data_IF_714798689439
#
_entry.id   IF_714798689439
#
_cell.length_a   1.000
_cell.length_b   1.000
_cell.length_c   1.000
_cell.angle_alpha   90.00
_cell.angle_beta   90.00
_cell.angle_gamma   90.00
#
_symmetry.space_group_name_H-M   'P 1'
#
loop_
_entity.id
_entity.type
_entity.pdbx_description
1 polymer ?
#
# COMPACT_ATOMS: atom_id res chain seq x y z
N UNK A 1 22.50 -25.49 50.33
CA UNK A 1 23.00 -24.02 49.65
C UNK A 1 22.43 -24.17 48.06
N UNK A 2 21.32 -23.66 47.73
CA UNK A 2 20.77 -23.79 46.49
C UNK A 2 21.03 -22.24 45.82
N UNK A 3 21.87 -22.14 45.10
CA UNK A 3 22.14 -20.70 43.68
C UNK A 3 21.29 -21.28 42.64
N UNK A 4 20.40 -20.11 42.71
CA UNK A 4 19.52 -20.05 41.56
C UNK A 4 19.98 -18.52 41.28
N UNK A 5 20.98 -18.63 39.97
CA UNK A 5 20.87 -17.25 38.89
C UNK A 5 20.10 -16.92 37.67
N UNK A 6 19.19 -16.10 38.20
CA UNK A 6 18.26 -15.62 37.25
C UNK A 6 18.35 -15.56 36.22
N UNK A 7 17.85 -15.57 34.83
CA UNK A 7 18.07 -15.32 33.56
C UNK A 7 17.81 -13.41 33.25
N UNK A 8 19.18 -12.60 32.68
CA UNK A 8 19.02 -11.54 32.87
C UNK A 8 18.13 -10.96 31.63
N UNK A 9 17.10 -9.64 32.36
CA UNK A 9 16.06 -9.50 31.29
C UNK A 9 16.80 -8.47 30.20
N UNK A 10 15.65 -9.15 29.40
CA UNK A 10 15.18 -8.24 27.86
C UNK A 10 15.22 -7.15 28.09
N UNK A 11 16.08 -5.96 27.91
CA UNK A 11 15.86 -4.57 28.25
C UNK A 11 14.87 -4.28 27.39
N UNK A 12 13.55 -3.84 27.52
CA UNK A 12 12.48 -3.44 26.43
C UNK A 12 12.82 -2.13 26.64
N UNK A 13 13.39 -1.14 25.67
CA UNK A 13 13.47 0.24 25.13
C UNK A 13 11.88 0.73 24.77
N UNK A 14 11.25 0.83 25.76
CA UNK A 14 9.99 1.94 25.09
C UNK A 14 10.05 3.04 24.42
N UNK A 15 9.68 3.59 22.99
CA UNK A 15 9.42 4.46 22.67
C UNK A 15 9.08 5.43 23.61
N UNK A 16 9.92 6.99 23.82
CA UNK A 16 9.86 7.92 24.34
C UNK A 16 8.57 8.54 24.00
N UNK A 17 7.80 9.02 24.79
CA UNK A 17 6.45 9.81 25.07
C UNK A 17 6.23 10.67 24.03
N UNK A 18 7.61 11.38 23.43
CA UNK A 18 7.43 12.16 22.09
C UNK A 18 7.65 11.50 20.64
N UNK A 19 7.96 10.50 20.80
CA UNK A 19 7.57 9.63 19.28
C UNK A 19 6.86 9.08 19.36
N UNK A 20 6.14 8.46 20.24
CA UNK A 20 4.49 8.39 20.50
C UNK A 20 3.82 9.35 20.27
N UNK A 21 4.15 10.62 20.76
CA UNK A 21 3.16 12.02 20.52
C UNK A 21 3.24 12.07 18.72
N UNK A 22 4.04 12.29 18.32
CA UNK A 22 4.61 12.36 16.99
C UNK A 22 3.62 11.26 16.24
N UNK A 23 4.04 9.96 16.18
CA UNK A 23 2.93 8.99 15.35
C UNK A 23 1.95 9.58 15.42
N UNK A 24 0.72 9.49 16.81
CA UNK A 24 -0.49 10.01 17.05
C UNK A 24 -0.76 11.28 16.18
N UNK A 25 -0.17 11.66 16.08
CA UNK A 25 0.13 13.40 15.11
C UNK A 25 0.17 13.19 13.66
N UNK A 26 0.55 11.87 13.20
CA UNK A 26 0.69 11.31 11.71
C UNK A 26 -0.69 10.70 11.58
N UNK A 27 -0.96 10.02 12.39
CA UNK A 27 -2.31 9.26 12.64
C UNK A 27 -3.62 10.48 12.42
N UNK A 28 -3.30 11.80 13.12
CA UNK A 28 -4.60 12.47 13.22
C UNK A 28 -4.41 12.86 11.68
N UNK A 29 -3.23 13.26 11.42
CA UNK A 29 -2.88 14.29 10.06
C UNK A 29 -3.64 13.48 9.17
N UNK A 30 -3.36 11.89 8.63
CA UNK A 30 -3.76 11.01 7.87
C UNK A 30 -5.72 11.70 7.94
N UNK A 31 -5.89 11.11 8.74
CA UNK A 31 -7.78 11.61 8.87
C UNK A 31 -8.00 12.45 8.38
N UNK A 32 -7.62 13.77 9.00
CA UNK A 32 -7.86 15.53 8.75
C UNK A 32 -7.58 15.32 7.29
N UNK A 33 -6.36 14.97 6.64
CA UNK A 33 -6.08 15.27 5.13
C UNK A 33 -6.83 13.89 3.65
N UNK A 34 -6.84 13.14 4.22
CA UNK A 34 -7.45 12.03 3.63
C UNK A 34 -8.61 12.10 3.07
N UNK A 35 -9.45 13.11 2.94
CA UNK A 35 -10.53 12.93 2.20
C UNK A 35 -10.52 14.54 1.55
N UNK A 36 -9.51 15.44 2.01
CA UNK A 36 -9.40 17.06 0.94
C UNK A 36 -8.50 17.00 0.20
N UNK A 37 -7.92 15.60 0.12
CA UNK A 37 -6.52 15.49 -0.92
C UNK A 37 -7.11 14.12 -1.83
N UNK A 38 -8.50 13.73 -1.23
CA UNK A 38 -8.74 12.63 -2.42
C UNK A 38 -9.49 13.12 -3.78
N UNK A 39 -9.33 12.51 -4.92
CA UNK A 39 -9.58 12.65 -6.27
C UNK A 39 -10.98 12.29 -5.97
N UNK A 40 -12.03 13.11 -6.39
CA UNK A 40 -13.61 12.69 -6.49
C UNK A 40 -13.87 11.50 -7.48
N UNK A 41 -14.36 10.75 -7.18
CA UNK A 41 -14.94 9.69 -7.83
C UNK A 41 -13.98 8.40 -8.07
N UNK A 42 -12.96 8.67 -7.36
CA UNK A 42 -11.78 7.79 -7.81
C UNK A 42 -11.41 6.69 -6.33
N UNK A 43 -11.69 5.97 -6.73
CA UNK A 43 -11.66 5.11 -5.49
C UNK A 43 -11.02 3.22 -5.92
N UNK A 44 -10.33 2.45 -5.09
CA UNK A 44 -9.48 1.12 -4.95
C UNK A 44 -10.21 0.27 -3.81
N UNK A 45 -10.66 -0.92 -4.31
CA UNK A 45 -11.55 -1.94 -4.01
C UNK A 45 -11.02 -2.90 -4.35
N UNK A 46 -10.72 -4.10 -3.12
CA UNK A 46 -10.48 -5.28 -3.47
C UNK A 46 -11.10 -6.05 -2.46
N UNK A 47 -11.87 -6.52 -3.16
CA UNK A 47 -13.18 -7.42 -1.95
C UNK A 47 -12.93 -8.16 -0.95
N UNK A 48 -12.00 -8.89 -1.81
CA UNK A 48 -11.08 -10.00 -0.70
C UNK A 48 -10.33 -9.86 0.63
N UNK A 49 -9.94 -8.27 0.86
CA UNK A 49 -9.36 -7.70 1.81
C UNK A 49 -10.59 -6.78 2.23
N UNK A 50 -11.47 -6.81 2.38
CA UNK A 50 -12.61 -5.75 2.37
C UNK A 50 -12.37 -4.12 2.36
N UNK A 51 -11.44 -4.18 1.13
CA UNK A 51 -10.93 -2.61 1.28
C UNK A 51 -11.61 -2.13 -0.23
N UNK A 52 -11.37 -0.34 0.45
CA UNK A 52 -12.48 0.31 -0.17
C UNK A 52 -11.65 1.65 0.18
N UNK A 53 -10.72 2.08 -0.40
CA UNK A 53 -9.84 3.23 -0.24
C UNK A 53 -10.30 4.37 -1.41
N UNK A 54 -9.79 5.64 -1.13
CA UNK A 54 -10.05 6.80 -2.02
C UNK A 54 -8.69 7.21 -3.01
N UNK A 55 -8.31 7.39 -4.06
CA UNK A 55 -7.54 7.54 -4.11
C UNK A 55 -6.87 9.10 -4.27
N UNK A 56 -5.35 9.49 -4.03
CA UNK A 56 -4.70 10.82 -3.96
C UNK A 56 -3.68 10.85 -5.36
N UNK A 57 -3.44 11.84 -5.51
CA UNK A 57 -2.24 11.84 -6.11
C UNK A 57 -1.35 13.21 -5.25
N UNK A 58 -1.47 13.12 -3.76
CA UNK A 58 -0.26 13.77 -2.74
C UNK A 58 1.20 12.85 -2.55
N UNK A 59 0.13 12.01 -1.36
CA UNK A 59 1.35 11.34 -0.85
C UNK A 59 0.47 10.29 -0.05
N UNK A 60 1.31 8.69 -0.50
CA UNK A 60 0.91 7.70 0.06
C UNK A 60 0.46 7.87 1.75
N UNK A 61 1.02 9.01 2.23
CA UNK A 61 1.12 9.34 3.76
C UNK A 61 -0.91 9.55 3.64
N UNK A 62 -1.57 9.82 2.67
CA UNK A 62 -3.16 10.44 2.85
C UNK A 62 -4.18 9.10 1.91
N UNK A 63 -3.64 8.03 1.91
CA UNK A 63 -4.27 6.71 1.89
C UNK A 63 -3.39 6.40 0.00
N UNK A 64 -4.06 5.79 -0.88
CA UNK A 64 -3.92 5.04 -1.79
C UNK A 64 -3.26 6.14 -2.76
N UNK A 65 -2.10 6.42 -2.67
CA UNK A 65 -1.46 7.71 -3.86
C UNK A 65 -1.67 7.09 -5.16
N UNK A 66 -1.46 7.29 -5.86
CA UNK A 66 -1.65 7.22 -7.74
C UNK A 66 -0.29 8.00 -8.14
N UNK A 67 0.60 7.48 -8.69
CA UNK A 67 2.02 7.96 -9.33
C UNK A 67 1.76 8.29 -10.69
N UNK A 68 1.58 9.77 -10.75
CA UNK A 68 0.95 10.72 -12.06
C UNK A 68 2.33 10.56 -12.97
N UNK A 69 3.16 10.22 -13.18
CA UNK A 69 3.89 9.92 -14.23
C UNK A 69 3.76 8.04 -14.93
N UNK A 70 2.66 7.90 -14.09
CA UNK A 70 2.54 6.28 -14.98
C UNK A 70 0.95 6.97 -15.48
N UNK A 71 0.69 5.65 -16.26
CA UNK A 71 -0.61 5.80 -17.48
C UNK A 71 -1.68 5.28 -16.61
N UNK A 72 -3.00 6.13 -16.95
CA UNK A 72 -3.94 6.23 -15.68
C UNK A 72 -4.98 4.57 -15.87
N UNK A 73 -6.18 4.47 -15.21
CA UNK A 73 -6.70 3.00 -15.34
C UNK A 73 -7.41 2.72 -16.81
N UNK A 74 -7.24 1.88 -17.80
CA UNK A 74 -7.63 1.91 -18.56
C UNK A 74 -6.64 1.64 -19.58
N UNK A 75 -5.72 2.25 -19.37
CA UNK A 75 -4.46 2.63 -20.32
C UNK A 75 -3.84 1.48 -20.77
N UNK A 76 -3.10 1.31 -22.19
CA UNK A 76 -1.69 0.46 -21.83
C UNK A 76 -0.24 1.05 -21.08
N UNK A 77 -0.03 0.16 -20.39
CA UNK A 77 1.12 -0.04 -19.58
C UNK A 77 0.87 0.26 -18.33
N UNK A 78 1.87 0.29 -17.75
CA UNK A 78 1.69 -0.18 -16.03
C UNK A 78 1.00 0.67 -15.07
N UNK A 79 0.07 1.06 -14.57
CA UNK A 79 -0.29 2.13 -13.35
C UNK A 79 -0.05 1.80 -12.36
N UNK A 80 0.86 2.62 -11.57
CA UNK A 80 1.10 2.36 -10.00
C UNK A 80 0.30 3.11 -8.93
N UNK A 81 -0.02 2.47 -8.19
CA UNK A 81 -0.57 2.59 -6.86
C UNK A 81 0.25 2.36 -5.35
N UNK A 82 0.39 3.37 -5.15
CA UNK A 82 1.43 3.50 -3.61
C UNK A 82 0.21 3.14 -2.55
N UNK A 83 0.48 2.37 -1.36
CA UNK A 83 -0.48 2.49 0.05
C UNK A 83 1.11 2.00 1.24
N UNK A 84 0.61 2.73 1.94
CA UNK A 84 1.28 2.24 3.32
C UNK A 84 0.50 1.11 4.21
N UNK A 85 1.56 -0.06 4.01
CA UNK A 85 1.49 -1.25 4.86
C UNK A 85 1.12 -1.32 6.13
N UNK A 86 1.81 -0.58 7.08
CA UNK A 86 1.77 -0.05 8.31
C UNK A 86 1.58 1.82 8.79
N UNK A 87 0.82 2.23 9.83
CA UNK A 87 0.34 3.41 9.96
C UNK A 87 -0.38 4.26 8.84
N UNK A 88 -0.61 5.54 9.26
CA UNK A 88 -1.65 5.98 8.04
C UNK A 88 -2.33 5.44 7.39
N UNK A 89 -3.35 4.76 8.54
CA UNK A 89 -4.59 3.93 7.68
C UNK A 89 -4.01 2.45 7.26
N UNK A 90 -3.03 2.52 6.90
CA UNK A 90 -2.34 1.10 6.43
C UNK A 90 -3.46 0.46 5.32
N UNK A 91 -3.65 1.09 4.57
CA UNK A 91 -4.67 0.67 2.95
C UNK A 91 -4.41 -0.81 2.81
N UNK A 92 -2.68 -1.39 2.71
CA UNK A 92 -2.15 -2.29 2.19
C UNK A 92 -1.26 -3.11 3.35
N UNK A 93 -2.10 -2.88 4.30
CA UNK A 93 -1.62 -4.09 5.48
C UNK A 93 -1.55 -5.16 5.20
N UNK A 94 -2.57 -5.86 4.30
CA UNK A 94 -2.74 -7.49 3.86
C UNK A 94 -2.53 -7.56 2.68
N UNK A 95 -2.03 -6.78 2.18
CA UNK A 95 -1.92 -7.39 0.70
C UNK A 95 -1.33 -8.25 0.03
N UNK A 96 -0.41 -8.65 1.29
CA UNK A 96 0.39 -9.88 0.63
C UNK A 96 -0.63 -11.55 0.70
N UNK A 97 -2.01 -10.98 1.22
CA UNK A 97 -2.95 -12.13 1.18
C UNK A 97 -3.69 -12.19 0.00
N UNK A 98 -3.39 -11.86 -0.95
CA UNK A 98 -3.64 -11.74 -2.56
C UNK A 98 -3.35 -12.67 -3.27
N UNK A 99 -3.85 -13.20 -4.17
CA UNK A 99 -3.72 -14.41 -4.95
C UNK A 99 -3.74 -14.65 -6.14
N UNK A 100 -3.28 -15.18 -7.15
CA UNK A 100 -3.66 -15.19 -8.42
C UNK A 100 -5.26 -15.72 -8.80
N UNK A 101 -5.59 -14.50 -9.85
CA UNK A 101 -7.33 -14.47 -9.71
C UNK A 101 -8.37 -13.81 -8.79
N UNK A 102 -7.70 -13.38 -7.77
CA UNK A 102 -8.67 -12.11 -6.65
C UNK A 102 -8.41 -11.16 -7.59
N UNK A 103 -9.88 -10.69 -7.17
CA UNK A 103 -10.44 -9.07 -8.06
C UNK A 103 -9.73 -7.87 -7.48
N UNK A 104 -9.36 -6.87 -7.92
CA UNK A 104 -8.70 -5.48 -7.97
C UNK A 104 -9.57 -4.82 -8.47
N UNK A 105 -10.27 -3.47 -8.35
CA UNK A 105 -11.48 -2.48 -8.96
C UNK A 105 -11.32 -1.39 -8.73
N UNK A 106 -11.17 -0.37 -9.94
CA UNK A 106 -10.86 0.70 -9.76
C UNK A 106 -11.93 1.69 -10.36
N UNK A 107 -12.42 2.38 -9.66
CA UNK A 107 -13.25 3.46 -9.72
C UNK A 107 -12.24 4.38 -10.24
N UNK A 108 -12.94 5.29 -11.14
CA UNK A 108 -12.10 6.21 -11.76
C UNK A 108 -12.38 7.12 -12.91
N UNK A 109 -13.10 8.49 -12.06
CA UNK A 109 -13.67 9.34 -13.41
C UNK A 109 -15.17 8.90 -13.83
N UNK A 110 -16.04 8.22 -13.08
CA UNK A 110 -16.90 7.34 -13.04
C UNK A 110 -16.96 5.89 -14.19
N UNK A 111 -15.84 5.57 -14.33
CA UNK A 111 -15.28 4.72 -15.34
C UNK A 111 -15.18 3.27 -13.71
N UNK A 112 -15.57 1.96 -14.37
CA UNK A 112 -15.40 0.41 -13.50
C UNK A 112 -14.20 -0.22 -14.35
N UNK A 113 -12.52 -0.35 -13.98
CA UNK A 113 -11.70 -1.00 -14.21
C UNK A 113 -12.14 -2.15 -13.65
N UNK A 114 -11.50 -3.53 -14.10
CA UNK A 114 -11.73 -4.66 -13.41
C UNK A 114 -9.84 -5.02 -13.83
N UNK A 115 -9.50 -5.77 -12.64
CA UNK A 115 -7.94 -6.57 -12.91
C UNK A 115 -8.35 -7.82 -12.05
N UNK A 116 -7.01 -8.53 -11.93
CA UNK A 116 -7.29 -9.57 -11.97
C UNK A 116 -5.69 -9.61 -11.43
N UNK A 117 -5.31 -10.32 -10.19
CA UNK A 117 -4.02 -10.26 -9.31
C UNK A 117 -3.45 -11.70 -10.36
N UNK A 118 -2.12 -11.73 -11.47
CA UNK A 118 -1.61 -12.41 -11.43
C UNK A 118 -0.26 -12.81 -11.62
N UNK A 119 0.50 -12.27 -10.49
CA UNK A 119 1.61 -12.07 -9.73
C UNK A 119 2.32 -11.68 -8.83
N UNK A 120 3.22 -11.99 -7.61
CA UNK A 120 3.48 -10.76 -6.79
C UNK A 120 5.14 -11.26 -6.76
N UNK A 121 5.92 -10.33 -6.42
CA UNK A 121 7.46 -10.11 -6.07
C UNK A 121 7.90 -9.17 -5.22
N UNK A 122 8.90 -9.22 -4.46
CA UNK A 122 9.41 -8.96 -3.77
C UNK A 122 10.95 -8.18 -4.53
N UNK A 123 10.69 -6.88 -4.34
CA UNK A 123 11.90 -6.47 -4.91
C UNK A 123 12.99 -5.24 -3.72
N UNK A 124 13.62 -4.58 -4.25
CA UNK A 124 14.38 -3.88 -3.59
C UNK A 124 13.57 -2.12 -3.39
N UNK A 125 14.02 -1.59 -2.46
CA UNK A 125 13.13 -0.31 -2.10
C UNK A 125 13.68 0.59 -3.39
N UNK A 126 15.06 0.59 -3.72
CA UNK A 126 15.81 0.80 -4.81
C UNK A 126 15.08 0.87 -6.60
N UNK A 127 14.05 -0.36 -6.59
CA UNK A 127 13.47 -0.98 -7.39
C UNK A 127 12.80 0.07 -8.39
N UNK A 128 13.10 0.29 -10.06
CA UNK A 128 12.68 1.68 -10.44
C UNK A 128 11.59 0.79 -11.33
N UNK A 129 9.92 1.11 -11.78
CA UNK A 129 8.85 0.54 -12.46
C UNK A 129 9.29 1.30 -13.72
N UNK A 130 9.37 0.93 -14.65
CA UNK A 130 9.18 1.43 -15.95
C UNK A 130 7.62 1.33 -16.28
N UNK A 131 6.83 2.31 -16.70
CA UNK A 131 5.37 2.16 -16.98
C UNK A 131 5.24 1.84 -18.25
N UNK A 132 6.04 1.92 -18.92
CA UNK A 132 5.53 1.57 -20.74
C UNK A 132 6.40 -0.13 -21.15
N UNK A 133 6.76 -0.60 -19.92
CA UNK A 133 7.17 -2.15 -19.93
C UNK A 133 6.20 -2.91 -20.33
N UNK A 134 5.02 -2.65 -20.00
CA UNK A 134 3.66 -3.54 -20.43
C UNK A 134 3.30 -3.33 -21.31
N UNK A 135 2.97 -4.06 -22.73
CA UNK A 135 1.65 -3.70 -23.66
C UNK A 135 0.25 -4.09 -23.68
N UNK A 136 0.20 -4.51 -22.22
CA UNK A 136 -1.08 -4.25 -21.54
C UNK A 136 -1.56 -3.40 -20.65
N UNK A 137 -3.02 -3.49 -20.21
CA UNK A 137 -3.71 -2.98 -19.12
C UNK A 137 -3.32 -3.05 -18.14
N UNK A 138 -1.73 -2.69 -17.22
CA UNK A 138 -1.91 -3.60 -15.82
C UNK A 138 -2.06 -2.58 -15.09
N UNK A 139 -1.86 -2.80 -13.53
CA UNK A 139 -2.35 -2.23 -12.38
C UNK A 139 -1.39 -2.86 -11.67
N UNK A 140 -0.38 -1.96 -11.04
CA UNK A 140 0.88 -2.71 -9.77
C UNK A 140 0.77 -2.00 -8.45
N UNK A 141 0.28 -2.87 -6.94
CA UNK A 141 0.05 -1.91 -6.36
C UNK A 141 1.53 -2.42 -5.06
N UNK A 142 1.71 -1.51 -4.61
CA UNK A 142 3.34 -0.90 -4.28
C UNK A 142 2.83 -0.65 -2.77
N UNK A 143 3.44 -2.05 -1.94
CA UNK A 143 3.71 -1.22 -0.51
C UNK A 143 5.02 -1.56 0.51
N UNK A 144 5.29 -1.55 1.53
CA UNK A 144 6.42 -2.20 1.87
C UNK A 144 6.61 -3.31 2.18
N UNK A 145 7.98 -4.19 2.70
CA UNK A 145 7.58 -5.63 3.63
C UNK A 145 9.16 -6.05 4.07
N UNK A 146 9.09 -6.66 4.35
CA UNK A 146 7.96 -7.30 5.99
C UNK A 146 7.53 -6.39 6.76
N UNK A 147 6.59 -6.76 7.48
CA UNK A 147 5.59 -5.76 8.64
C UNK A 147 6.79 -5.38 9.45
N UNK A 148 7.89 -6.04 9.94
CA UNK A 148 8.81 -5.89 10.74
C UNK A 148 9.97 -4.75 10.34
N UNK A 149 10.22 -4.78 9.37
CA UNK A 149 11.42 -4.15 8.70
C UNK A 149 11.12 -3.02 7.45
N UNK A 150 10.34 -3.47 6.60
CA UNK A 150 9.92 -1.98 5.82
C UNK A 150 10.88 -2.24 4.97
N UNK A 151 12.43 -2.98 4.72
CA UNK A 151 13.61 -2.71 4.13
C UNK A 151 13.25 -3.51 2.82
N UNK A 152 12.23 -4.15 2.00
CA UNK A 152 11.58 -4.76 0.88
C UNK A 152 10.61 -4.00 0.22
N UNK A 153 10.30 -4.08 -1.16
CA UNK A 153 8.68 -3.91 -1.46
C UNK A 153 8.23 -5.25 -2.30
N UNK A 154 6.74 -4.99 -1.80
CA UNK A 154 5.90 -6.06 -2.30
C UNK A 154 5.65 -5.38 -3.46
N UNK A 155 5.42 -5.76 -4.61
CA UNK A 155 4.23 -5.43 -5.70
C UNK A 155 3.44 -6.80 -6.17
N UNK A 156 2.47 -6.20 -5.88
CA UNK A 156 1.22 -6.77 -6.14
C UNK A 156 0.94 -7.10 -7.89
N UNK A 157 0.84 -7.13 -8.81
CA UNK A 157 1.06 -7.23 -10.17
C UNK A 157 -1.40 -7.41 -10.68
N UNK A 158 -1.01 -6.85 -11.63
CA UNK A 158 -3.21 -7.20 -11.78
C UNK A 158 -2.83 -6.79 -13.09
N UNK A 159 -3.93 -7.86 -14.08
CA UNK A 159 -3.86 -7.48 -15.34
C UNK A 159 -5.30 -7.00 -15.69
N UNK A 160 -5.89 -5.67 -16.56
CA UNK A 160 -7.07 -5.46 -16.59
C UNK A 160 -7.97 -7.60 -17.65
N UNK A 161 -9.21 -7.40 -16.44
CA UNK A 161 -10.21 -7.97 -17.60
C UNK A 161 -11.15 -7.07 -18.29
N UNK A 162 -11.69 -7.28 -19.34
CA UNK A 162 -12.30 -6.69 -19.98
C UNK A 162 -12.14 -5.61 -21.24
#
# INVERSE_FOLDING_TARGET
MRLRYLIPGILLLAPSTTYLGYLAAKEVAYFMYHESVSIPDCELVIPKLGLRERINTTSPDYGVYYEIMTPPPGKKGITVFYGHRTLFGSPFLHLDELKRGDKVIVYWFGSKYVYVVYDKVVVSPDYVIDPDASNKDELWLVTCTPLSTARERLIVKCVRVG
#
